data_IF_176060935920
#
_entry.id   IF_176060935920
#
_cell.length_a   1.000
_cell.length_b   1.000
_cell.length_c   1.000
_cell.angle_alpha   90.00
_cell.angle_beta   90.00
_cell.angle_gamma   90.00
#
_symmetry.space_group_name_H-M   'P 1'
#
loop_
_entity.id
_entity.type
_entity.pdbx_description
1 polymer ?
#
# COMPACT_ATOMS: atom_id res chain seq x y z
N UNK A 1 14.58 -18.83 -10.52
CA UNK A 1 14.61 -19.18 -9.63
C UNK A 1 13.41 -18.63 -8.47
N UNK A 2 13.02 -19.55 -8.34
CA UNK A 2 11.52 -19.22 -7.02
C UNK A 2 12.06 -19.37 -5.87
N UNK A 3 12.90 -18.64 -5.15
CA UNK A 3 13.22 -18.65 -3.99
C UNK A 3 12.08 -18.85 -3.07
N UNK A 4 11.30 -19.99 -2.66
CA UNK A 4 10.77 -20.42 -1.71
C UNK A 4 11.11 -20.52 -0.66
N UNK A 5 10.79 -19.46 0.13
CA UNK A 5 11.41 -19.57 2.19
C UNK A 5 10.09 -19.34 2.16
N UNK A 6 9.64 -20.10 3.52
CA UNK A 6 8.42 -20.51 4.49
C UNK A 6 7.92 -19.29 4.98
N UNK A 7 6.38 -19.74 4.91
CA UNK A 7 5.24 -18.59 5.26
C UNK A 7 4.36 -18.57 4.35
N UNK A 8 3.61 -19.61 3.69
CA UNK A 8 2.80 -18.66 2.22
C UNK A 8 1.90 -18.24 2.45
N UNK A 9 2.26 -16.98 3.54
CA UNK A 9 1.00 -15.47 3.02
C UNK A 9 2.26 -14.57 2.51
N UNK A 10 2.13 -13.77 1.41
CA UNK A 10 3.21 -12.54 1.20
C UNK A 10 2.84 -11.52 2.47
N UNK A 11 3.22 -11.65 3.30
CA UNK A 11 2.70 -10.49 4.45
C UNK A 11 4.22 -9.91 4.02
N UNK A 12 4.10 -8.41 4.50
CA UNK A 12 5.34 -7.29 4.54
C UNK A 12 6.37 -7.52 4.88
N UNK A 13 7.45 -8.38 4.39
CA UNK A 13 8.66 -8.70 5.37
C UNK A 13 9.50 -8.02 5.36
N UNK A 14 10.82 -7.42 6.13
CA UNK A 14 12.12 -6.57 5.73
C UNK A 14 13.24 -7.30 6.77
N UNK A 15 14.07 -7.91 5.67
CA UNK A 15 14.96 -8.12 5.77
C UNK A 15 16.52 -7.10 6.49
N UNK A 16 16.77 -7.07 7.26
CA UNK A 16 17.55 -6.32 8.30
C UNK A 16 19.13 -6.67 7.87
N UNK A 17 20.22 -5.67 7.15
CA UNK A 17 21.30 -6.13 7.24
C UNK A 17 22.23 -5.87 8.88
N UNK A 18 23.22 -6.50 8.67
CA UNK A 18 24.40 -6.22 9.85
C UNK A 18 24.79 -5.37 9.69
N UNK A 19 24.27 -4.03 11.00
CA UNK A 19 25.28 -2.69 10.68
C UNK A 19 24.04 -1.61 10.18
N UNK A 20 22.62 -2.01 10.37
CA UNK A 20 21.73 -0.95 9.92
C UNK A 20 21.04 -0.57 11.33
N UNK A 21 21.26 0.72 11.45
CA UNK A 21 20.09 1.18 12.43
C UNK A 21 19.08 0.99 12.70
N UNK A 22 18.11 0.12 13.50
CA UNK A 22 16.53 -0.01 13.87
C UNK A 22 15.87 0.70 13.22
N UNK A 23 16.29 2.34 13.47
CA UNK A 23 15.13 3.54 12.88
C UNK A 23 15.05 3.21 11.36
N UNK A 24 15.88 3.12 10.99
CA UNK A 24 16.10 2.81 9.39
C UNK A 24 15.54 1.86 8.88
N UNK A 25 15.43 0.75 9.62
CA UNK A 25 14.76 -0.63 9.37
C UNK A 25 12.92 -0.34 9.38
N UNK A 26 12.72 -0.05 10.56
CA UNK A 26 11.35 0.24 10.74
C UNK A 26 10.94 1.93 9.97
N UNK A 27 11.74 2.69 9.66
CA UNK A 27 11.02 3.55 8.44
C UNK A 27 11.14 2.71 7.02
N UNK A 28 11.53 1.92 6.64
CA UNK A 28 11.50 0.90 5.66
C UNK A 28 10.31 0.10 5.74
N UNK A 29 9.79 0.04 6.46
CA UNK A 29 8.56 -1.16 7.04
C UNK A 29 7.78 -0.25 7.09
N UNK A 30 7.15 0.66 7.68
CA UNK A 30 6.70 1.63 6.75
C UNK A 30 6.00 2.36 5.56
N UNK A 31 7.33 2.29 4.83
CA UNK A 31 7.20 2.83 3.80
C UNK A 31 6.55 1.34 2.80
N UNK A 32 7.11 0.48 2.97
CA UNK A 32 6.44 -0.83 2.53
C UNK A 32 4.64 -0.98 2.77
N UNK A 33 4.56 -1.02 4.13
CA UNK A 33 3.07 -1.30 4.44
C UNK A 33 2.59 -0.06 3.53
N UNK A 34 2.96 1.63 4.29
CA UNK A 34 2.40 2.22 3.02
C UNK A 34 1.60 2.06 1.64
N UNK A 35 3.17 1.67 1.09
CA UNK A 35 2.77 0.86 -0.35
C UNK A 35 1.75 0.05 -1.02
N UNK A 36 1.60 -0.70 0.25
CA UNK A 36 1.02 -1.88 0.08
C UNK A 36 -0.89 -1.39 0.33
N UNK A 37 -0.65 -0.35 0.81
CA UNK A 37 -2.00 0.52 1.09
C UNK A 37 -2.42 -0.47 2.63
N UNK A 38 -1.87 -1.55 2.88
CA UNK A 38 -2.65 -2.41 4.33
C UNK A 38 -3.61 -1.63 5.27
N UNK A 39 -2.80 -0.99 6.04
CA UNK A 39 -3.69 -0.03 6.71
C UNK A 39 -4.95 0.72 6.12
N UNK A 40 -4.60 0.86 4.75
CA UNK A 40 -5.71 1.53 4.35
C UNK A 40 -7.03 0.67 4.00
N UNK A 41 -6.92 -0.25 3.44
CA UNK A 41 -7.83 -1.90 3.58
C UNK A 41 -8.08 -2.46 4.55
N UNK A 42 -7.66 -2.27 5.56
CA UNK A 42 -8.13 -2.82 6.70
C UNK A 42 -8.97 -1.87 7.22
N UNK A 43 -8.97 -0.60 7.11
CA UNK A 43 -9.82 0.53 7.77
C UNK A 43 -11.06 0.40 6.63
N UNK A 44 -11.06 0.10 5.57
CA UNK A 44 -11.67 0.10 4.77
C UNK A 44 -12.92 -1.12 4.77
N UNK A 45 -12.31 -2.20 4.97
CA UNK A 45 -13.15 -3.51 5.17
C UNK A 45 -13.66 -3.83 6.63
N UNK A 46 -13.26 -2.73 7.80
CA UNK A 46 -13.82 -2.19 8.89
C UNK A 46 -15.38 -2.97 9.11
N UNK A 47 -16.01 -2.52 8.07
CA UNK A 47 -17.40 -2.53 8.06
C UNK A 47 -17.74 -3.15 6.34
N UNK A 48 -19.11 -3.39 6.57
CA UNK A 48 -19.58 -3.67 5.07
C UNK A 48 -19.92 -2.34 4.28
N UNK A 49 -19.28 -2.48 3.22
CA UNK A 49 -19.64 -1.70 2.09
C UNK A 49 -20.22 -2.12 1.15
N UNK A 50 -21.76 -1.42 1.00
CA UNK A 50 -22.82 -2.19 -0.36
C UNK A 50 -21.45 -1.94 -1.36
N UNK A 51 -21.88 -2.82 -2.75
CA UNK A 51 -20.66 -2.58 -4.19
C UNK A 51 -21.22 -1.85 -4.65
N UNK A 52 -21.98 -0.88 -4.67
CA UNK A 52 -22.07 0.02 -5.56
C UNK A 52 -21.75 1.46 -4.76
N UNK A 53 -21.51 1.66 -3.57
CA UNK A 53 -20.54 2.56 -3.28
C UNK A 53 -19.42 2.65 -3.05
N UNK A 54 -18.67 0.99 -3.03
CA UNK A 54 -17.36 0.79 -2.99
C UNK A 54 -16.93 1.31 -4.23
N UNK A 55 -17.97 1.09 -5.61
CA UNK A 55 -17.57 1.14 -6.76
C UNK A 55 -17.27 2.92 -7.19
N UNK A 56 -18.42 3.67 -6.26
CA UNK A 56 -18.54 5.27 -6.79
C UNK A 56 -17.27 5.09 -6.06
N UNK A 57 -16.74 5.30 -4.79
CA UNK A 57 -15.70 5.80 -4.22
C UNK A 57 -14.36 5.73 -5.08
N UNK A 58 -14.29 4.18 -5.88
CA UNK A 58 -12.99 3.90 -6.50
C UNK A 58 -12.99 4.62 -7.81
N UNK A 59 -14.26 5.08 -8.18
CA UNK A 59 -14.75 6.24 -9.89
C UNK A 59 -13.93 7.59 -8.94
N UNK A 60 -14.58 7.82 -7.82
CA UNK A 60 -14.01 9.24 -7.37
C UNK A 60 -12.55 9.53 -7.04
N UNK A 61 -12.33 8.41 -6.86
CA UNK A 61 -10.71 8.48 -6.38
C UNK A 61 -9.88 8.35 -7.66
N UNK A 62 -10.44 7.72 -8.60
CA UNK A 62 -9.46 7.32 -9.95
C UNK A 62 -9.46 8.85 -10.87
N UNK A 63 -10.86 9.41 -10.94
CA UNK A 63 -10.52 10.57 -11.37
C UNK A 63 -10.20 11.58 -11.18
N UNK A 64 -10.21 11.75 -9.60
CA UNK A 64 -9.24 12.93 -8.66
C UNK A 64 -7.47 12.77 -9.38
N UNK A 65 -7.25 11.52 -8.98
CA UNK A 65 -5.89 11.34 -9.23
C UNK A 65 -5.58 11.66 -10.88
N UNK A 66 -6.53 11.52 -11.32
CA UNK A 66 -6.49 11.35 -13.19
C UNK A 66 -6.29 12.78 -13.04
N UNK A 67 -7.02 13.92 -12.53
CA UNK A 67 -7.02 15.24 -12.62
C UNK A 67 -5.48 15.97 -12.17
N UNK A 68 -5.47 15.29 -11.16
CA UNK A 68 -4.12 15.73 -10.61
C UNK A 68 -2.65 15.41 -11.65
N UNK A 69 -2.90 14.41 -12.15
CA UNK A 69 -1.61 13.78 -13.48
C UNK A 69 -1.99 14.90 -14.84
N UNK A 70 -3.07 15.02 -15.08
CA UNK A 70 -2.75 16.01 -16.15
C UNK A 70 -2.75 17.22 -16.24
N UNK A 71 -2.94 17.60 -14.63
CA UNK A 71 -2.57 19.44 -14.00
C UNK A 71 -1.44 19.69 -14.29
N UNK A 72 -0.27 18.88 -13.68
CA UNK A 72 1.01 18.57 -13.70
C UNK A 72 2.14 17.38 -14.97
N UNK A 73 1.41 17.75 -15.92
CA UNK A 73 1.69 16.83 -16.91
C UNK A 73 3.01 17.59 -17.71
N UNK A 74 2.08 19.06 -17.47
CA UNK A 74 2.87 20.39 -18.51
C UNK A 74 3.96 21.12 -17.59
N UNK A 75 4.25 20.74 -16.66
CA UNK A 75 5.66 21.28 -15.74
C UNK A 75 6.94 20.17 -15.88
#
# INVERSE_FOLDING_TARGET
MTIKKGSEYLLTEIRVRKGESLDKALRRLKKRLDRENVIKDARNNRYYEKPCTRRRRKMKVAKFSQMLRTRYADN
#
